data_IF_464263744623
#
_entry.id   IF_464263744623
#
_cell.length_a   1.000
_cell.length_b   1.000
_cell.length_c   1.000
_cell.angle_alpha   90.00
_cell.angle_beta   90.00
_cell.angle_gamma   90.00
#
_symmetry.space_group_name_H-M   'P 1'
#
loop_
_entity.id
_entity.type
_entity.pdbx_description
1 polymer ?
#
# COMPACT_ATOMS: atom_id res chain seq x y z
N UNK A 1 -2.75 -22.65 -18.78
CA UNK A 1 -1.97 -21.54 -18.09
C UNK A 1 -3.38 -20.58 -17.46
N UNK A 2 -3.28 -20.61 -15.65
CA UNK A 2 -4.87 -19.67 -15.26
C UNK A 2 -4.27 -18.44 -15.27
N UNK A 3 -5.37 -18.14 -16.80
CA UNK A 3 -5.41 -16.83 -17.07
C UNK A 3 -6.74 -15.94 -15.91
N UNK A 4 -6.07 -15.67 -15.04
CA UNK A 4 -6.55 -15.02 -13.60
C UNK A 4 -7.48 -13.77 -14.36
N UNK A 5 -8.90 -13.33 -14.33
CA UNK A 5 -9.45 -12.26 -14.71
C UNK A 5 -9.04 -11.07 -13.57
N UNK A 6 -8.16 -10.06 -14.70
CA UNK A 6 -8.12 -9.03 -13.94
C UNK A 6 -9.07 -8.32 -13.36
N UNK A 7 -9.21 -7.71 -12.10
CA UNK A 7 -10.28 -6.96 -11.30
C UNK A 7 -9.89 -5.56 -11.35
N UNK A 8 -8.76 -5.10 -11.95
CA UNK A 8 -7.93 -3.73 -11.93
C UNK A 8 -7.15 -3.33 -11.18
N UNK A 9 -6.93 -1.65 -10.96
CA UNK A 9 -5.25 -1.59 -10.32
C UNK A 9 -5.93 -1.22 -8.72
N UNK A 10 -5.36 -1.20 -7.94
CA UNK A 10 -4.70 -0.84 -6.72
C UNK A 10 -3.86 -0.04 -6.27
N UNK A 11 -4.17 0.71 -5.36
CA UNK A 11 -2.93 1.98 -4.77
C UNK A 11 -2.92 0.85 -3.07
N UNK A 12 -1.43 0.91 -2.66
CA UNK A 12 -1.47 -0.01 -1.79
C UNK A 12 -0.44 1.15 -1.19
N UNK A 13 -0.54 1.53 0.12
CA UNK A 13 -0.07 2.09 1.16
C UNK A 13 0.92 1.27 2.02
N UNK A 14 1.80 1.63 1.92
CA UNK A 14 3.17 0.86 2.87
C UNK A 14 3.85 1.97 3.67
N UNK A 15 4.36 1.72 5.21
CA UNK A 15 4.97 2.09 6.08
C UNK A 15 6.32 1.91 6.07
N UNK A 16 7.04 2.75 6.82
CA UNK A 16 8.68 2.84 6.58
C UNK A 16 8.92 1.21 6.93
N UNK A 17 8.26 1.05 7.82
CA UNK A 17 8.51 -0.87 8.35
C UNK A 17 8.21 -2.11 6.76
N UNK A 18 7.83 -1.22 6.10
CA UNK A 18 7.24 -2.53 4.70
C UNK A 18 6.09 -2.86 4.85
N UNK A 19 5.48 -3.17 5.71
CA UNK A 19 4.12 -3.48 6.21
C UNK A 19 2.74 -2.54 5.55
N UNK A 20 1.74 -3.22 5.41
CA UNK A 20 1.17 -2.12 4.16
C UNK A 20 -0.41 -1.74 5.72
N UNK A 21 -0.46 -0.11 5.11
CA UNK A 21 -1.26 0.62 6.50
C UNK A 21 -2.55 1.15 5.84
N UNK A 22 -2.57 0.94 4.27
CA UNK A 22 -4.03 0.91 3.90
C UNK A 22 -3.76 1.09 2.50
N UNK A 23 -5.06 0.67 1.25
CA UNK A 23 -5.49 0.30 0.57
C UNK A 23 -6.32 1.17 -0.21
N UNK A 24 -6.61 1.55 -1.24
CA UNK A 24 -7.43 1.69 -2.41
C UNK A 24 -7.93 1.71 -3.67
N UNK A 25 -8.91 0.88 -4.15
CA UNK A 25 -9.07 0.59 -6.01
C UNK A 25 -8.83 2.14 -6.50
N UNK A 26 -8.34 1.69 -7.53
CA UNK A 26 -7.98 2.50 -8.55
C UNK A 26 -9.19 2.64 -9.40
N UNK A 27 -10.15 3.28 -9.43
CA UNK A 27 -11.46 3.45 -9.83
C UNK A 27 -11.68 4.89 -10.58
N UNK A 28 -12.00 4.25 -12.00
CA UNK A 28 -12.19 5.38 -12.78
C UNK A 28 -13.23 6.27 -12.71
N UNK A 29 -14.47 6.42 -11.90
CA UNK A 29 -15.68 6.58 -11.50
C UNK A 29 -15.23 7.65 -10.22
N UNK A 30 -13.90 6.89 -9.25
CA UNK A 30 -14.26 7.81 -8.25
C UNK A 30 -12.84 8.53 -8.00
N UNK A 31 -11.96 8.93 -9.63
CA UNK A 31 -10.81 9.71 -9.37
C UNK A 31 -10.67 10.76 -8.70
N UNK A 32 -11.09 11.52 -7.71
CA UNK A 32 -11.06 12.71 -6.65
C UNK A 32 -10.97 12.05 -5.96
N UNK A 33 -11.70 10.86 -5.22
CA UNK A 33 -11.48 10.54 -3.78
C UNK A 33 -10.44 9.69 -3.84
N UNK A 34 -10.17 8.89 -5.02
CA UNK A 34 -8.99 8.03 -5.04
C UNK A 34 -7.99 8.95 -5.22
N UNK A 35 -7.46 10.01 -5.79
CA UNK A 35 -6.29 11.15 -5.22
C UNK A 35 -6.47 11.33 -3.89
N UNK A 36 -7.89 11.83 -3.46
CA UNK A 36 -7.54 11.94 -2.21
C UNK A 36 -6.86 11.05 -1.04
N UNK A 37 -7.29 9.98 -0.96
CA UNK A 37 -6.85 8.80 -0.66
C UNK A 37 -5.32 8.55 -0.64
N UNK A 38 -4.75 8.30 -1.91
CA UNK A 38 -3.45 8.63 -2.31
C UNK A 38 -2.60 9.61 -1.64
N UNK A 39 -2.90 11.02 -1.40
CA UNK A 39 -2.82 11.57 -1.19
C UNK A 39 -2.75 12.36 0.68
N UNK A 40 -3.38 11.60 1.47
CA UNK A 40 -3.47 11.26 2.23
C UNK A 40 -2.55 10.31 3.03
N UNK A 41 -2.22 9.25 2.12
CA UNK A 41 -1.13 8.33 2.66
C UNK A 41 0.22 8.86 2.46
N UNK A 42 0.72 9.82 1.50
CA UNK A 42 2.30 10.49 0.95
C UNK A 42 1.60 11.20 1.99
N UNK A 43 0.97 11.93 2.63
CA UNK A 43 0.88 12.87 3.71
C UNK A 43 1.51 12.41 5.36
N UNK A 44 0.94 10.92 5.73
CA UNK A 44 1.45 10.30 6.66
C UNK A 44 3.10 9.58 6.29
N UNK A 45 3.46 9.84 5.23
CA UNK A 45 4.61 9.46 5.15
C UNK A 45 4.94 8.10 4.61
N UNK A 46 3.92 7.20 4.33
CA UNK A 46 3.77 5.74 3.24
C UNK A 46 4.50 6.04 2.17
N UNK A 47 4.94 5.21 1.60
CA UNK A 47 5.51 4.98 0.21
C UNK A 47 3.90 4.24 -0.33
N UNK A 48 3.84 4.71 -1.61
CA UNK A 48 2.58 4.17 -2.22
C UNK A 48 2.74 3.71 -3.41
N UNK A 49 2.45 2.53 -3.85
CA UNK A 49 2.60 1.68 -5.12
C UNK A 49 1.26 1.13 -5.33
N UNK A 50 1.14 1.39 -6.77
CA UNK A 50 -0.14 0.73 -7.82
C UNK A 50 0.44 -0.45 -7.98
N UNK A 51 -0.76 -1.41 -8.09
CA UNK A 51 -0.91 -2.89 -8.46
C UNK A 51 -1.56 -3.21 -9.18
N UNK A 52 -1.82 -3.97 -10.22
CA UNK A 52 -2.58 -5.10 -10.69
C UNK A 52 -3.18 -6.08 -10.14
N UNK A 53 -4.60 -6.32 -9.75
CA UNK A 53 -4.96 -7.41 -8.94
C UNK A 53 -5.98 -8.39 -9.96
N UNK A 54 -5.81 -9.69 -9.33
CA UNK A 54 -6.56 -10.52 -10.46
C UNK A 54 -7.42 -11.64 -9.67
N UNK A 55 -8.47 -12.07 -10.31
CA UNK A 55 -9.45 -12.70 -9.27
C UNK A 55 -8.50 -14.02 -8.46
N UNK A 56 -8.76 -14.45 -7.28
CA UNK A 56 -8.46 -15.03 -6.32
C UNK A 56 -6.72 -14.46 -5.59
N UNK A 57 -6.58 -13.16 -6.69
CA UNK A 57 -5.16 -12.93 -5.74
C UNK A 57 -5.49 -12.69 -4.03
N UNK A 58 -4.47 -13.44 -3.25
CA UNK A 58 -5.19 -13.04 -1.78
C UNK A 58 -4.86 -11.90 -1.10
N UNK A 59 -5.70 -11.44 -0.71
CA UNK A 59 -5.81 -9.49 -0.41
C UNK A 59 -4.48 -9.55 0.95
N UNK A 60 -4.35 -7.86 0.18
CA UNK A 60 -2.78 -7.58 0.98
C UNK A 60 -2.98 -7.72 2.61
N UNK A 61 -1.75 -8.09 3.32
CA UNK A 61 -2.11 -8.01 4.63
C UNK A 61 -2.07 -7.13 5.98
N UNK A 62 -3.20 -6.80 5.95
CA UNK A 62 -2.81 -5.18 6.83
C UNK A 62 -2.82 -5.41 8.54
N UNK A 63 -1.41 -5.36 8.21
CA UNK A 63 0.18 -5.10 9.28
C UNK A 63 -0.31 -4.19 10.35
N UNK A 64 0.21 -3.00 9.37
CA UNK A 64 0.46 -1.46 10.50
C UNK A 64 -0.49 -1.29 11.27
N UNK A 65 -0.99 -1.49 12.37
CA UNK A 65 -1.88 -0.85 13.04
C UNK A 65 -1.08 0.46 14.07
N UNK A 66 -1.88 1.12 14.72
CA UNK A 66 -1.99 2.09 15.64
C UNK A 66 -1.06 1.15 17.04
N UNK A 67 0.37 2.08 17.31
CA UNK A 67 1.03 1.00 17.98
C UNK A 67 2.44 0.06 17.77
N UNK A 68 2.11 -0.35 16.26
CA UNK A 68 3.64 -1.27 15.24
C UNK A 68 4.54 -1.05 15.54
N UNK A 69 5.21 -1.43 16.68
CA UNK A 69 6.74 -1.51 17.02
C UNK A 69 7.92 -1.50 15.78
N UNK A 70 7.40 -2.13 14.92
CA UNK A 70 8.25 -1.86 13.87
C UNK A 70 8.48 -0.64 13.01
N UNK A 71 7.58 0.14 13.20
CA UNK A 71 7.22 1.59 12.43
C UNK A 71 8.46 2.38 13.13
N UNK A 72 8.38 1.82 14.80
CA UNK A 72 8.93 2.85 15.40
C UNK A 72 11.03 2.78 14.95
N UNK A 73 11.14 1.42 14.71
CA UNK A 73 12.43 0.98 14.69
C UNK A 73 12.97 1.18 12.97
N UNK A 74 12.51 1.53 11.96
CA UNK A 74 12.88 1.52 10.54
C UNK A 74 13.71 2.58 10.33
N UNK A 75 13.49 4.02 11.20
CA UNK A 75 14.02 4.85 11.34
C UNK A 75 15.39 5.25 11.78
N UNK A 76 15.92 3.84 11.87
CA UNK A 76 17.22 3.70 12.45
C UNK A 76 18.51 3.20 11.75
N UNK A 77 17.50 2.31 10.56
CA UNK A 77 18.19 1.09 9.43
C UNK A 77 18.53 1.75 7.77
N UNK A 78 18.29 3.34 7.47
CA UNK A 78 18.41 3.69 6.29
C UNK A 78 20.06 4.49 6.36
N UNK A 79 20.69 3.94 6.56
CA UNK A 79 22.52 3.76 6.45
C UNK A 79 23.45 2.76 6.79
N UNK A 80 23.10 1.42 6.59
CA UNK A 80 24.02 0.78 6.46
C UNK A 80 24.05 -0.51 5.74
N UNK A 81 24.35 -0.18 4.55
CA UNK A 81 24.69 -1.19 3.81
C UNK A 81 25.54 -0.99 2.30
N UNK A 82 27.13 -1.38 2.68
CA UNK A 82 28.41 -1.75 2.03
C UNK A 82 28.34 -0.81 1.05
#
# INVERSE_FOLDING_TARGET
>A
MSDKKSMGFMYIARRACGKVSASCWDDANAKKDTAKCVAGYIKRGDSVERIERFEGDPQPEWICRPGCNDCAQSRAKAGEDE
#
